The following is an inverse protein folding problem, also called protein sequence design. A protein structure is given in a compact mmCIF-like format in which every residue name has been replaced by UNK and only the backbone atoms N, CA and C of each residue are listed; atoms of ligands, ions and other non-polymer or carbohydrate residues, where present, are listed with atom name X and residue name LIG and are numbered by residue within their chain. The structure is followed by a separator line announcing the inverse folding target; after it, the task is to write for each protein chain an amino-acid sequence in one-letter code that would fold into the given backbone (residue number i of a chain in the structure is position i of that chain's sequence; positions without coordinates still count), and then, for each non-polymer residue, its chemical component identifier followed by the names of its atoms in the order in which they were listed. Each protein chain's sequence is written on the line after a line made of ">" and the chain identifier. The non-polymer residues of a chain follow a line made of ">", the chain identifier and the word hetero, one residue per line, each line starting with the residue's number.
data_IF_706372839583
#
_entry.id   IF_706372839583
#
_cell.length_a   1.000
_cell.length_b   1.000
_cell.length_c   1.000
_cell.angle_alpha   90.00
_cell.angle_beta   90.00
_cell.angle_gamma   90.00
#
_symmetry.space_group_name_H-M   'P 1'
#
loop_
_entity.id
_entity.type
_entity.pdbx_description
1 polymer ?
#
# COMPACT_ATOMS: atom_id res chain seq x y z
N UNK A 1 -5.96 17.51 9.39
CA UNK A 1 -5.63 16.16 9.38
C UNK A 1 -5.22 15.94 8.12
N UNK A 2 -4.34 14.76 7.66
CA UNK A 2 -4.16 14.28 6.76
C UNK A 2 -5.56 12.92 6.60
N UNK A 3 -5.40 12.39 7.75
CA UNK A 3 -6.77 11.41 8.16
C UNK A 3 -7.08 11.02 8.93
N UNK A 4 -8.44 10.28 9.04
CA UNK A 4 -9.17 10.35 10.40
C UNK A 4 -9.97 9.19 10.49
N UNK A 5 -9.74 8.41 11.35
CA UNK A 5 -10.37 7.15 11.48
C UNK A 5 -10.88 6.44 13.27
N UNK A 6 -12.38 7.04 13.17
CA UNK A 6 -12.49 6.90 14.60
C UNK A 6 -12.22 7.51 15.57
N UNK A 7 -11.24 7.43 16.51
CA UNK A 7 -10.88 9.11 17.25
C UNK A 7 -9.48 8.92 17.27
N UNK A 8 -8.84 8.33 16.16
CA UNK A 8 -7.40 8.47 15.80
C UNK A 8 -7.32 9.58 14.41
N UNK A 9 -6.30 10.32 14.67
CA UNK A 9 -6.08 10.87 13.38
C UNK A 9 -4.54 11.57 13.35
N UNK A 10 -4.38 11.56 12.02
CA UNK A 10 -3.18 12.09 11.48
C UNK A 10 -2.78 13.28 10.94
N UNK A 11 -1.88 13.81 11.49
CA UNK A 11 -1.26 14.97 10.64
C UNK A 11 -0.95 14.26 9.16
N UNK A 12 -0.57 15.72 8.31
CA UNK A 12 0.12 15.27 7.13
C UNK A 12 1.57 14.79 6.97
N UNK A 13 2.07 15.74 8.50
CA UNK A 13 3.73 15.18 8.58
C UNK A 13 3.52 13.71 9.52
N UNK A 14 2.88 13.68 10.07
CA UNK A 14 2.61 12.53 11.41
C UNK A 14 2.38 10.76 9.83
N UNK A 15 1.70 11.17 8.92
CA UNK A 15 1.66 10.46 7.39
C UNK A 15 2.39 10.16 7.13
N UNK A 16 2.95 11.56 6.71
CA UNK A 16 4.74 11.15 5.73
C UNK A 16 5.62 10.37 6.76
N UNK A 17 6.12 10.77 7.72
CA UNK A 17 6.77 10.26 8.83
C UNK A 17 6.66 8.37 8.80
N UNK A 18 5.18 8.21 9.47
CA UNK A 18 5.07 6.65 9.84
C UNK A 18 5.23 5.68 7.76
N UNK A 19 4.26 6.87 6.69
CA UNK A 19 4.79 5.79 5.78
C UNK A 19 6.37 6.09 5.29
N UNK A 20 7.03 6.79 5.68
CA UNK A 20 8.63 7.18 5.46
C UNK A 20 9.12 5.61 6.22
N UNK A 21 9.14 5.53 7.66
CA UNK A 21 9.60 4.31 8.29
C UNK A 21 9.02 3.22 7.94
N UNK A 22 7.71 2.87 7.27
CA UNK A 22 7.43 1.63 6.48
C UNK A 22 8.24 1.28 5.56
N UNK A 23 8.40 2.27 4.27
CA UNK A 23 8.82 2.26 3.49
C UNK A 23 10.41 1.49 3.39
N UNK A 24 11.25 1.97 4.77
CA UNK A 24 12.67 1.75 5.24
C UNK A 24 12.36 0.23 5.16
N UNK A 25 11.56 0.07 6.31
CA UNK A 25 11.18 -1.52 6.61
C UNK A 25 11.00 -2.21 4.98
N UNK A 26 10.29 -1.55 4.57
CA UNK A 26 9.95 -2.62 3.24
C UNK A 26 11.25 -2.90 2.36
N UNK A 27 12.16 -1.44 1.60
CA UNK A 27 13.53 -1.64 1.33
C UNK A 27 14.32 -2.30 1.86
N UNK A 28 14.62 -2.44 3.57
CA UNK A 28 15.75 -3.22 4.18
C UNK A 28 15.00 -4.91 4.11
N UNK A 29 13.86 -5.09 3.82
CA UNK A 29 13.61 -6.67 3.42
C UNK A 29 13.56 -6.61 1.97
N UNK A 30 14.07 -5.83 1.07
CA UNK A 30 14.45 -6.35 -0.01
C UNK A 30 12.87 -5.98 -0.92
N UNK A 31 12.31 -5.04 -0.65
CA UNK A 31 10.94 -4.58 -1.37
C UNK A 31 10.93 -3.35 -2.41
N UNK A 32 10.84 -3.35 -3.16
CA UNK A 32 11.65 -2.05 -3.97
C UNK A 32 11.18 -2.00 -5.21
N UNK A 33 11.26 -1.33 -6.21
CA UNK A 33 10.94 -0.62 -7.58
C UNK A 33 10.10 -2.16 -8.41
N UNK A 34 8.78 -1.79 -8.33
CA UNK A 34 8.01 -2.70 -9.25
C UNK A 34 7.27 -3.55 -8.12
N UNK A 35 8.10 -3.59 -7.01
CA UNK A 35 7.18 -4.74 -5.85
C UNK A 35 5.83 -4.39 -5.49
N UNK A 36 5.52 -5.51 -5.53
CA UNK A 36 3.86 -5.19 -5.12
C UNK A 36 3.52 -5.78 -3.92
N UNK A 37 2.96 -4.76 -3.25
CA UNK A 37 2.60 -4.69 -1.64
C UNK A 37 1.42 -4.93 -1.21
N UNK A 38 0.59 -6.15 -1.06
CA UNK A 38 -0.38 -6.57 -0.58
C UNK A 38 -1.16 -5.81 0.89
N UNK A 39 -2.46 -5.37 0.99
CA UNK A 39 -3.29 -4.42 1.81
C UNK A 39 -4.56 -5.24 2.29
N UNK A 40 -4.14 -6.20 3.04
CA UNK A 40 -5.65 -7.06 3.55
C UNK A 40 -5.82 -6.49 5.03
N UNK A 41 -6.56 -5.44 4.82
CA UNK A 41 -6.71 -4.73 6.03
C UNK A 41 -7.91 -3.97 5.56
N UNK A 42 -8.31 -3.76 6.87
CA UNK A 42 -10.14 -2.84 7.02
C UNK A 42 -9.49 -0.96 6.50
N UNK A 43 -10.27 -0.34 6.56
CA UNK A 43 -9.98 1.18 6.50
C UNK A 43 -9.50 1.45 7.27
N UNK A 44 -8.32 1.89 7.87
CA UNK A 44 -7.49 2.76 8.82
C UNK A 44 -6.89 3.63 8.19
N UNK A 45 -6.43 4.25 9.25
CA UNK A 45 -5.07 4.81 9.07
C UNK A 45 -3.66 4.19 8.82
N UNK A 46 -3.73 2.95 9.18
CA UNK A 46 -2.58 2.35 8.57
C UNK A 46 -2.68 1.65 7.39
N UNK A 47 -4.04 1.67 6.92
CA UNK A 47 -3.92 1.14 5.65
C UNK A 47 -3.25 2.02 4.39
N UNK A 48 -3.64 3.72 5.04
CA UNK A 48 -3.34 4.54 3.79
C UNK A 48 -1.84 4.87 4.41
N UNK A 49 -1.42 4.41 5.67
CA UNK A 49 0.37 4.35 5.72
C UNK A 49 1.04 3.37 4.93
N UNK A 50 0.37 2.21 4.88
CA UNK A 50 0.98 1.25 4.03
C UNK A 50 1.26 1.92 2.74
N UNK A 51 -0.33 1.90 2.27
CA UNK A 51 -0.08 2.42 0.62
C UNK A 51 0.51 3.40 0.14
N UNK A 52 0.90 4.34 0.76
CA UNK A 52 1.76 5.35 0.73
C UNK A 52 3.03 5.09 0.85
N UNK A 53 3.37 4.51 1.85
CA UNK A 53 4.75 3.43 1.67
C UNK A 53 5.27 2.56 0.74
N UNK A 54 3.99 1.80 0.24
CA UNK A 54 4.29 1.23 -0.99
C UNK A 54 4.69 2.15 -1.98
N UNK A 55 4.39 3.15 -2.18
CA UNK A 55 5.18 4.15 -3.38
C UNK A 55 6.31 4.78 -3.18
N UNK A 56 6.34 5.67 -1.55
CA UNK A 56 7.48 5.54 -1.16
C UNK A 56 8.26 4.64 -1.31
N UNK A 57 8.59 3.58 -1.87
CA UNK A 57 9.84 2.88 -2.28
C UNK A 57 9.77 2.48 -3.73
N UNK A 58 8.80 2.79 -4.45
CA UNK A 58 8.54 2.84 -5.51
C UNK A 58 7.82 1.55 -6.27
N UNK A 59 6.70 0.80 -5.21
CA UNK A 59 6.49 -0.35 -5.23
C UNK A 59 5.30 0.19 -6.09
N UNK A 60 4.54 -1.36 -5.77
CA UNK A 60 2.76 -1.37 -6.42
C UNK A 60 1.81 -1.84 -5.22
N UNK A 61 1.37 -0.37 -4.15
CA UNK A 61 0.01 -1.16 -3.49
C UNK A 61 -0.83 -2.05 -4.06
N UNK A 62 -1.48 -2.89 -3.63
CA UNK A 62 -2.19 -3.93 -4.53
C UNK A 62 -3.61 -4.24 -2.97
N UNK A 63 -4.65 -3.30 -3.62
CA UNK A 63 -6.01 -3.56 -2.74
C UNK A 63 -6.64 -5.35 -2.68
N UNK A 64 -6.28 -5.70 -1.02
CA UNK A 64 -6.56 -6.97 -1.18
C UNK A 64 -8.12 -6.80 -0.02
N UNK A 65 -9.50 -7.54 -1.19
CA UNK A 65 -10.85 -7.39 -0.61
C UNK A 65 -10.38 -7.95 0.59
N UNK A 66 -10.83 -7.43 2.03
CA UNK A 66 -10.52 -8.07 3.32
C UNK A 66 -11.69 -9.22 3.71
N UNK A 67 -12.92 -9.81 2.63
CA UNK A 67 -13.73 -11.21 2.33
C UNK A 67 -13.46 -11.78 1.65
N UNK A 68 -12.23 -11.85 1.39
CA UNK A 68 -11.83 -12.74 0.96
C UNK A 68 -11.08 -14.14 1.56
N UNK A 69 -11.45 -15.40 1.36
CA UNK A 69 -11.45 -16.42 1.67
C UNK A 69 -9.70 -17.02 1.12
N UNK A 70 -8.84 -18.13 1.79
CA UNK A 70 -7.92 -18.87 1.44
C UNK A 70 -7.55 -18.66 -0.43
N UNK A 71 -8.38 -19.71 -1.17
CA UNK A 71 -8.21 -19.31 -2.32
C UNK A 71 -8.05 -18.06 -3.46
N UNK A 72 -8.86 -17.15 -2.86
CA UNK A 72 -8.84 -16.08 -3.44
C UNK A 72 -7.63 -15.12 -3.04
N UNK A 73 -7.22 -15.07 -2.04
CA UNK A 73 -6.10 -14.58 -1.31
C UNK A 73 -4.73 -15.39 -1.76
N UNK A 74 -4.73 -16.77 -2.46
CA UNK A 74 -3.86 -17.19 -2.66
C UNK A 74 -3.83 -16.63 -3.74
N UNK A 75 -5.18 -16.66 -5.03
CA UNK A 75 -4.55 -16.11 -6.32
C UNK A 75 -4.58 -15.04 -6.03
N UNK A 76 -5.00 -13.54 -5.24
CA UNK A 76 -4.88 -12.56 -5.70
C UNK A 76 -3.18 -12.35 -5.66
N UNK A 77 -2.46 -12.50 -3.92
CA UNK A 77 -1.14 -12.85 -3.96
C UNK A 77 -0.33 -12.78 -5.06
N UNK A 78 -0.48 -14.30 -5.57
CA UNK A 78 0.43 -15.03 -6.55
C UNK A 78 -0.05 -14.26 -7.91
N UNK A 79 -0.95 -13.77 -7.65
CA UNK A 79 -0.93 -13.14 -9.50
C UNK A 79 -0.45 -11.95 -9.50
N UNK A 80 -0.40 -11.43 -8.77
CA UNK A 80 -0.41 -9.96 -8.17
C UNK A 80 1.19 -10.18 -8.34
N UNK A 81 2.33 -10.90 -7.99
CA UNK A 81 3.29 -11.58 -7.30
C UNK A 81 3.87 -10.46 -6.29
N UNK A 82 2.87 -10.56 -5.15
CA UNK A 82 3.16 -10.02 -4.28
C UNK A 82 4.52 -10.14 -3.37
N UNK A 83 5.00 -9.54 -3.20
CA UNK A 83 6.76 -9.67 -2.11
C UNK A 83 6.54 -9.21 -0.48
N UNK A 84 5.70 -8.09 -0.22
CA UNK A 84 5.04 -7.97 1.19
C UNK A 84 3.29 -8.38 0.97
N UNK A 85 2.92 -8.16 2.42
CA UNK A 85 1.67 -8.08 3.00
C UNK A 85 1.19 -7.19 3.88
N UNK A 86 0.48 -6.73 4.01
CA UNK A 86 0.07 -5.77 5.77
C UNK A 86 -1.37 -6.47 5.92
N UNK A 87 -1.23 -6.63 6.91
CA UNK A 87 -2.79 -7.78 7.45
C UNK A 87 -3.17 -6.83 8.20
N UNK A 88 -4.83 -7.27 8.79
CA UNK A 88 -5.46 -6.86 9.80
C UNK A 88 -4.94 -8.02 11.09
N UNK A 89 -4.68 -8.01 12.53
CA UNK A 89 -4.25 -9.37 13.29
C UNK A 89 -5.65 -10.12 13.14
N UNK A 90 -7.16 -9.85 12.90
CA UNK A 90 -8.40 -10.88 12.95
C UNK A 90 -8.18 -11.77 11.88
N UNK A 91 -7.23 -11.80 11.11
CA UNK A 91 -6.94 -12.50 9.65
C UNK A 91 -5.76 -13.25 9.86
N UNK A 92 -4.93 -13.63 11.11
CA UNK A 92 -4.00 -13.88 11.27
C UNK A 92 -4.24 -15.50 11.07
N UNK A 93 -4.96 -15.70 11.54
CA UNK A 93 -5.51 -17.41 11.15
C UNK A 93 -5.49 -18.10 9.86
N UNK A 94 -5.61 -16.76 8.63
CA UNK A 94 -6.28 -16.97 7.81
C UNK A 94 -4.71 -16.73 6.87
N UNK A 95 -3.64 -16.02 7.10
CA UNK A 95 -2.29 -15.83 6.70
C UNK A 95 -1.52 -16.92 7.40
N UNK A 96 -1.84 -17.31 8.31
CA UNK A 96 -1.26 -19.08 9.05
C UNK A 96 -1.84 -20.21 7.70
N UNK A 97 -2.52 -19.67 6.97
CA UNK A 97 -3.19 -20.96 6.19
C UNK A 97 -2.27 -20.95 4.76
N UNK A 98 -2.11 -19.63 4.32
CA UNK A 98 -1.90 -19.70 3.02
C UNK A 98 -0.51 -19.11 2.59
N UNK A 99 0.49 -18.84 3.77
CA UNK A 99 1.30 -18.10 3.36
C UNK A 99 2.75 -19.62 3.04
N UNK A 100 2.73 -20.72 3.39
CA UNK A 100 3.32 -21.42 2.57
C UNK A 100 3.68 -21.86 1.47
N UNK A 101 1.71 -21.03 0.89
CA UNK A 101 1.67 -21.20 -0.90
C UNK A 101 2.31 -19.95 -1.56
N UNK A 102 2.72 -19.15 -0.47
CA UNK A 102 3.42 -17.81 -1.17
C UNK A 102 4.53 -17.21 -0.86
N UNK A 103 5.71 -17.78 -1.35
CA UNK A 103 7.36 -18.30 -1.23
C UNK A 103 7.58 -16.56 -1.96
N UNK A 104 7.09 -16.05 -2.54
CA UNK A 104 7.55 -14.93 -3.17
C UNK A 104 7.28 -13.46 -1.62
N UNK A 105 6.40 -14.12 -0.78
CA UNK A 105 6.38 -13.09 0.04
C UNK A 105 7.95 -12.61 0.87
N UNK A 106 8.15 -11.77 1.00
CA UNK A 106 9.55 -11.68 2.11
C UNK A 106 9.20 -11.18 3.47
N UNK A 107 8.11 -10.29 3.72
CA UNK A 107 7.70 -9.80 4.74
C UNK A 107 6.07 -9.86 4.79
N UNK A 108 5.49 -10.31 6.11
CA UNK A 108 4.02 -10.53 6.22
C UNK A 108 4.37 -9.54 7.67
N UNK A 109 3.39 -8.00 7.27
CA UNK A 109 3.27 -7.07 8.64
C UNK A 109 1.87 -7.25 8.78
N UNK A 110 1.99 -7.16 10.49
CA UNK A 110 0.24 -7.86 11.00
C UNK A 110 0.11 -6.67 12.03
N UNK A 111 -0.64 -5.61 11.30
CA UNK A 111 -2.10 -4.53 12.15
C UNK A 111 -2.16 -5.34 13.49
N UNK A 112 -2.15 -4.59 15.01
CA UNK A 112 -2.75 -4.72 15.63
C UNK A 112 -4.13 -4.28 16.43
N UNK A 113 -4.72 -5.54 16.24
CA UNK A 113 -6.01 -5.17 16.90
C UNK A 113 -6.18 -6.06 18.29
N UNK A 114 -5.56 -6.40 18.96
CA UNK A 114 -5.73 -6.98 19.52
C UNK A 114 -5.56 -8.78 19.86
N UNK A 115 -5.25 -9.26 18.54
CA UNK A 115 -4.80 -10.52 18.40
C UNK A 115 -3.67 -10.62 18.32
N UNK A 116 -2.94 -11.83 18.77
CA UNK A 116 -1.66 -12.23 18.90
C UNK A 116 -0.62 -12.11 18.00
N UNK A 117 0.83 -11.73 18.26
CA UNK A 117 1.13 -11.71 16.84
C UNK A 117 1.54 -13.47 16.38
N UNK A 118 1.02 -13.23 14.95
CA UNK A 118 1.49 -14.29 14.00
C UNK A 118 3.21 -14.94 14.15
N UNK A 119 3.55 -16.05 14.69
CA UNK A 119 4.84 -16.47 14.61
C UNK A 119 5.24 -16.04 12.88
N UNK A 120 6.72 -15.63 12.45
CA UNK A 120 7.12 -15.05 11.55
C UNK A 120 6.74 -14.18 10.90
N UNK A 121 5.81 -13.33 11.74
CA UNK A 121 5.42 -11.61 11.22
C UNK A 121 6.34 -10.69 12.20
N UNK A 122 6.08 -9.52 11.37
CA UNK A 122 6.58 -8.64 11.92
C UNK A 122 5.17 -7.81 12.61
N UNK A 123 5.32 -6.91 13.90
CA UNK A 123 4.08 -5.97 14.36
C UNK A 123 5.07 -4.95 13.71
N UNK A 124 3.46 -4.44 13.10
CA UNK A 124 3.50 -2.60 12.57
C UNK A 124 3.98 -1.63 13.71
N UNK A 125 3.28 -2.27 15.14
CA UNK A 125 3.77 -0.68 15.79
C UNK A 125 5.47 -1.14 15.99
N UNK A 126 5.91 -1.79 16.36
CA UNK A 126 7.71 -2.20 16.29
C UNK A 126 8.31 -1.65 14.60
N UNK A 127 7.81 -1.76 13.92
CA UNK A 127 8.02 -1.38 12.55
C UNK A 127 8.35 0.34 12.40
N UNK A 128 6.95 0.79 13.36
CA UNK A 128 7.19 2.36 13.47
C UNK A 128 8.03 2.78 14.60
N UNK A 129 8.14 1.69 15.06
CA UNK A 129 8.99 2.28 16.50
C UNK A 129 10.23 2.01 16.20
N UNK A 130 10.97 1.30 15.49
CA UNK A 130 12.43 0.90 15.48
C UNK A 130 13.08 1.21 13.80
N UNK A 131 12.32 1.49 13.15
CA UNK A 131 13.00 2.50 11.87
C UNK A 131 12.92 3.81 11.88
N UNK A 132 14.16 3.98 11.03
CA UNK A 132 14.22 5.61 10.89
C UNK A 132 13.48 5.69 9.31
N UNK A 133 13.60 6.83 9.21
CA UNK A 133 12.38 7.29 8.10
C UNK A 133 13.04 7.21 6.98
N UNK A 134 12.77 6.52 5.48
CA UNK A 134 13.73 6.34 4.23
C UNK A 134 13.64 7.55 3.54
N UNK A 135 14.40 8.58 3.01
CA UNK A 135 14.57 9.67 2.94
C UNK A 135 14.04 9.59 1.47
N UNK A 136 13.60 11.23 0.83
CA UNK A 136 12.92 11.09 -0.19
C UNK A 136 13.76 10.73 -1.50
N UNK A 137 13.32 9.30 -2.10
CA UNK A 137 14.22 9.51 -3.40
C UNK A 137 13.40 10.14 -4.58
N UNK A 138 14.28 10.35 -6.01
CA UNK A 138 13.40 10.44 -6.70
C UNK A 138 12.51 9.39 -7.73
N UNK A 139 11.41 9.64 -8.53
CA UNK A 139 10.39 8.71 -8.76
C UNK A 139 10.44 8.71 -10.06
N UNK A 140 10.01 7.96 -10.93
CA UNK A 140 9.47 8.25 -12.50
C UNK A 140 8.05 7.82 -12.45
N UNK A 141 7.78 8.51 -13.86
CA UNK A 141 6.39 8.86 -14.32
C UNK A 141 5.97 7.59 -15.02
N UNK A 142 6.98 6.56 -15.10
CA UNK A 142 6.46 5.26 -15.86
C UNK A 142 6.22 4.34 -14.20
N UNK A 143 6.40 4.84 -13.04
CA UNK A 143 5.97 3.74 -11.95
C UNK A 143 4.82 3.51 -11.92
N UNK A 144 4.31 2.44 -11.61
CA UNK A 144 2.97 1.77 -11.86
C UNK A 144 2.04 1.95 -10.72
N UNK A 145 0.67 2.36 -11.06
CA UNK A 145 -0.28 2.15 -10.35
C UNK A 145 -1.04 1.08 -10.59
N UNK A 146 -1.55 -0.01 -9.53
CA UNK A 146 -2.33 -0.92 -9.93
C UNK A 146 -3.58 -1.44 -9.11
N UNK A 147 -4.71 -1.17 -9.34
CA UNK A 147 -6.05 -1.76 -9.54
C UNK A 147 -6.52 -3.53 -9.62
N UNK A 148 -7.19 -4.11 -8.82
CA UNK A 148 -7.69 -5.26 -8.55
C UNK A 148 -9.32 -5.20 -9.03
N UNK A 149 -9.92 -5.27 -9.97
CA UNK A 149 -11.04 -4.68 -10.10
C UNK A 149 -12.07 -6.50 -9.99
N UNK A 150 -13.25 -6.54 -9.68
CA UNK A 150 -14.03 -7.68 -9.99
C UNK A 150 -14.77 -7.56 -10.84
N UNK A 151 -14.45 -8.85 -11.79
CA UNK A 151 -15.30 -8.88 -13.50
C UNK A 151 -16.18 -9.70 -12.72
N UNK A 152 -17.32 -9.51 -13.77
CA UNK A 152 -18.88 -10.06 -13.53
C UNK A 152 -18.46 -11.56 -13.92
N UNK A 153 -17.19 -12.28 -14.24
CA UNK A 153 -17.45 -13.53 -15.32
C UNK A 153 -16.48 -14.18 -14.79
N UNK A 154 -16.09 -13.78 -13.58
CA UNK A 154 -13.88 -14.68 -12.89
C UNK A 154 -13.64 -14.00 -12.37
N UNK A 155 -12.35 -14.57 -11.81
CA UNK A 155 -11.40 -14.11 -11.14
C UNK A 155 -10.76 -12.47 -11.24
N UNK A 156 -10.38 -11.90 -10.06
CA UNK A 156 -10.03 -10.28 -10.07
C UNK A 156 -8.87 -10.34 -11.38
N UNK A 157 -9.01 -9.25 -12.24
CA UNK A 157 -7.90 -8.73 -12.93
C UNK A 157 -6.99 -7.32 -12.50
N UNK A 158 -5.97 -7.13 -12.70
CA UNK A 158 -5.02 -6.07 -11.95
C UNK A 158 -5.17 -5.17 -13.74
N UNK A 159 -5.52 -4.03 -13.31
CA UNK A 159 -5.68 -2.79 -14.65
C UNK A 159 -4.43 -1.62 -14.14
N UNK A 160 -3.25 -2.00 -14.52
CA UNK A 160 -2.00 -0.96 -14.60
C UNK A 160 -2.00 0.45 -15.19
N UNK A 161 -2.14 1.62 -14.63
CA UNK A 161 -1.95 2.92 -14.74
C UNK A 161 -0.37 3.02 -14.64
N UNK A 162 0.20 3.98 -15.58
CA UNK A 162 1.54 5.02 -15.00
C UNK A 162 1.08 5.96 -14.17
N UNK A 163 1.98 6.63 -13.13
CA UNK A 163 1.58 7.29 -12.21
C UNK A 163 1.55 8.44 -13.48
N UNK A 164 2.29 9.08 -14.12
CA UNK A 164 2.19 10.19 -15.22
C UNK A 164 0.74 10.06 -16.11
N UNK A 165 0.71 8.95 -16.06
CA UNK A 165 -0.29 8.72 -17.19
C UNK A 165 -1.78 9.03 -16.09
N UNK A 166 -2.38 8.47 -15.01
CA UNK A 166 -2.46 9.03 -14.14
C UNK A 166 -2.58 10.48 -13.63
N UNK A 167 -1.72 10.78 -13.19
CA UNK A 167 -1.75 12.34 -13.16
C UNK A 167 -2.33 13.05 -14.32
N UNK A 168 -2.17 12.97 -15.47
CA UNK A 168 -1.99 13.75 -16.49
C UNK A 168 -3.79 13.69 -16.81
N UNK A 169 -4.16 12.98 -16.65
CA UNK A 169 -5.21 12.20 -17.28
C UNK A 169 -6.39 13.31 -15.69
N UNK A 170 -6.21 13.31 -14.69
CA UNK A 170 -6.50 14.21 -13.43
C UNK A 170 -6.49 15.76 -13.71
N UNK A 171 -5.54 15.99 -14.22
CA UNK A 171 -5.46 17.29 -14.62
C UNK A 171 -6.26 17.60 -16.33
N UNK A 172 -6.44 16.96 -16.73
CA UNK A 172 -6.90 17.20 -18.07
C UNK A 172 -8.65 17.26 -17.78
N UNK A 173 -8.30 16.55 -16.90
CA UNK A 173 -10.18 16.36 -16.01
C UNK A 173 -10.60 17.93 -15.38
N UNK A 174 -10.16 18.41 -14.71
CA UNK A 174 -9.93 19.33 -13.72
C UNK A 174 -9.67 20.66 -14.23
N UNK A 175 -9.28 20.68 -15.66
CA UNK A 175 -8.67 21.86 -16.53
C UNK A 175 -10.37 22.07 -17.72
N UNK A 176 -10.90 20.80 -17.65
CA UNK A 176 -12.03 20.85 -18.31
C UNK A 176 -13.41 21.00 -17.23
N UNK A 177 -13.51 20.71 -16.47
CA UNK A 177 -13.77 21.54 -15.33
C UNK A 177 -13.82 23.13 -15.15
N UNK A 178 -12.71 23.68 -16.17
CA UNK A 178 -12.76 25.35 -15.46
C UNK A 178 -11.76 25.22 -14.07
N UNK A 179 -11.19 24.77 -13.60
CA UNK A 179 -10.44 24.56 -12.37
C UNK A 179 -9.19 25.06 -13.41
N UNK A 180 -8.33 26.09 -12.68
CA UNK A 180 -6.92 26.41 -13.13
C UNK A 180 -6.24 25.84 -12.35
N UNK A 181 -5.38 25.01 -12.88
CA UNK A 181 -4.21 23.79 -12.91
C UNK A 181 -2.87 24.01 -13.21
N UNK A 182 -2.19 24.36 -12.28
CA UNK A 182 -0.49 24.79 -12.68
C UNK A 182 -0.43 24.03 -13.93
N UNK A 183 1.04 24.57 -14.73
CA UNK A 183 0.96 24.02 -15.78
C UNK A 183 2.63 22.88 -15.44
N UNK A 184 3.46 23.19 -14.58
CA UNK A 184 4.36 22.52 -13.72
C UNK A 184 3.44 22.06 -12.40
N UNK A 185 3.09 20.54 -12.08
CA UNK A 185 3.17 20.26 -10.65
C UNK A 185 3.95 20.54 -9.51
N UNK A 186 5.19 21.12 -10.11
CA UNK A 186 6.33 21.96 -8.80
C UNK A 186 5.46 23.47 -8.68
N UNK A 187 4.72 24.04 -8.88
CA UNK A 187 4.44 25.15 -8.56
C UNK A 187 3.08 25.23 -7.92
N UNK A 188 2.85 23.85 -7.59
CA UNK A 188 1.37 23.18 -6.42
C UNK A 188 2.13 23.72 -5.08
N UNK A 189 3.29 23.45 -5.05
CA UNK A 189 3.87 23.96 -3.34
C UNK A 189 3.79 25.25 -3.06
N UNK A 190 3.29 26.66 -3.78
CA UNK A 190 3.15 27.47 -3.23
C UNK A 190 1.70 28.11 -3.05
N UNK A 191 0.23 27.18 -3.18
CA UNK A 191 -0.35 27.44 -3.22
C UNK A 191 -1.30 27.19 -1.77
#
# INVERSE_FOLDING_TARGET
>A
PAAICGDSTLSWKEYDQEAAKVAQFLSDNGVGEDSKVGLYLHNSNQYLVAHYAAFKVMGVPINVNYRYQANELIYLLDNSDSEAVFYQGCYANQIKKIRDELPKVKAWIQYDDGTPLLEGSHAYQDVINNTAPMPRIERNEDNIYMLYTGGTTGMPKGVMYTHGGFVNSMLKTLKGMGVDVPEDLADIKNT
#
